data_IF_062188945083
#
_entry.id   IF_062188945083
#
_cell.length_a   1.000
_cell.length_b   1.000
_cell.length_c   1.000
_cell.angle_alpha   90.00
_cell.angle_beta   90.00
_cell.angle_gamma   90.00
#
_symmetry.space_group_name_H-M   'P 1'
#
loop_
_entity.id
_entity.type
_entity.pdbx_description
1 polymer ?
#
# COMPACT_ATOMS: atom_id res chain seq x y z
N UNK A 1 8.96 34.21 -5.20
CA UNK A 1 9.02 35.51 -5.97
C UNK A 1 10.61 35.14 -7.13
N UNK A 2 10.51 35.91 -8.15
CA UNK A 2 11.73 36.32 -8.96
C UNK A 2 11.43 37.83 -9.02
N UNK A 3 12.67 38.21 -9.12
CA UNK A 3 13.41 39.29 -8.89
C UNK A 3 14.00 39.86 -10.22
N UNK A 4 13.45 40.61 -11.11
CA UNK A 4 14.09 42.05 -12.15
C UNK A 4 15.12 42.20 -11.31
N UNK A 5 16.29 42.44 -12.81
CA UNK A 5 17.54 43.12 -12.26
C UNK A 5 17.42 44.55 -11.85
N UNK A 6 16.76 45.30 -12.46
CA UNK A 6 16.32 46.73 -12.38
C UNK A 6 14.80 46.78 -11.26
N UNK A 7 14.68 47.40 -9.78
CA UNK A 7 13.39 46.83 -9.42
C UNK A 7 12.51 47.36 -9.45
N UNK A 8 11.44 45.91 -9.77
CA UNK A 8 10.09 46.02 -10.55
C UNK A 8 9.09 44.69 -9.68
N UNK A 9 8.39 44.92 -9.73
CA UNK A 9 7.09 44.20 -9.06
C UNK A 9 6.75 42.78 -9.15
N UNK A 10 6.65 42.65 -7.86
CA UNK A 10 6.48 41.29 -7.40
C UNK A 10 5.42 40.37 -7.73
N UNK A 11 5.00 39.35 -8.27
CA UNK A 11 4.35 38.18 -8.60
C UNK A 11 4.10 37.44 -7.83
N UNK A 12 3.06 37.01 -7.87
CA UNK A 12 2.90 35.09 -7.05
C UNK A 12 3.51 34.05 -8.97
N UNK A 13 3.96 33.06 -8.37
CA UNK A 13 5.14 32.31 -9.24
C UNK A 13 3.86 31.97 -10.55
N UNK A 14 2.88 31.53 -9.97
CA UNK A 14 1.61 31.28 -11.20
C UNK A 14 1.37 31.69 -11.77
N UNK A 15 1.29 33.52 -11.21
CA UNK A 15 0.91 34.87 -12.36
C UNK A 15 1.93 35.01 -12.73
N UNK A 16 3.49 35.56 -12.58
CA UNK A 16 4.73 35.25 -13.41
C UNK A 16 4.83 34.42 -14.80
N UNK A 17 4.03 33.01 -14.16
CA UNK A 17 4.41 32.06 -14.99
C UNK A 17 3.71 31.97 -16.22
N UNK A 18 2.11 32.21 -15.65
CA UNK A 18 1.18 33.07 -16.74
C UNK A 18 1.62 34.42 -18.06
N UNK A 19 2.25 35.44 -16.71
CA UNK A 19 2.68 36.21 -17.55
C UNK A 19 3.70 36.24 -18.75
N UNK A 20 4.42 35.35 -18.28
CA UNK A 20 5.55 35.06 -19.29
C UNK A 20 5.48 34.28 -20.15
N UNK A 21 4.46 33.36 -20.11
CA UNK A 21 3.68 32.47 -21.15
C UNK A 21 3.24 33.17 -22.61
N UNK A 22 2.16 33.83 -21.70
CA UNK A 22 1.42 35.04 -22.66
C UNK A 22 2.50 35.73 -23.60
N UNK A 23 3.57 36.35 -22.85
CA UNK A 23 4.32 37.00 -23.87
C UNK A 23 5.32 36.08 -24.74
N UNK A 24 5.90 35.02 -24.71
CA UNK A 24 6.36 34.25 -24.99
C UNK A 24 5.76 33.04 -25.33
N UNK A 25 5.81 33.05 -26.65
CA UNK A 25 5.39 31.66 -27.59
C UNK A 25 6.24 30.08 -27.71
N UNK A 26 7.83 30.65 -27.17
CA UNK A 26 8.68 29.64 -26.78
C UNK A 26 9.04 29.02 -25.31
N UNK A 27 8.85 30.35 -24.68
CA UNK A 27 8.45 30.14 -23.42
C UNK A 27 7.42 28.87 -22.96
N UNK A 28 6.09 29.22 -23.44
CA UNK A 28 4.86 28.56 -23.12
C UNK A 28 5.40 26.95 -23.98
N UNK A 29 5.96 26.75 -24.73
CA UNK A 29 6.28 25.34 -25.35
C UNK A 29 7.16 24.67 -24.69
N UNK A 30 8.59 25.49 -24.39
CA UNK A 30 9.33 24.97 -23.47
C UNK A 30 8.87 24.35 -21.80
N UNK A 31 7.42 25.18 -21.46
CA UNK A 31 6.98 24.39 -19.89
C UNK A 31 6.22 23.44 -20.63
N UNK A 32 5.76 23.51 -21.59
CA UNK A 32 4.74 21.91 -21.86
C UNK A 32 5.53 20.90 -22.02
N UNK A 33 6.61 21.17 -22.80
CA UNK A 33 7.72 19.98 -22.86
C UNK A 33 8.21 19.50 -21.69
N UNK A 34 8.96 20.19 -20.95
CA UNK A 34 9.16 20.20 -19.26
C UNK A 34 8.09 19.26 -18.68
N UNK A 35 6.69 19.19 -18.81
CA UNK A 35 6.01 18.73 -18.15
C UNK A 35 5.45 17.68 -18.84
N UNK A 36 5.44 17.73 -20.00
CA UNK A 36 5.38 15.97 -20.86
C UNK A 36 6.84 15.20 -20.65
N UNK A 37 8.01 15.88 -19.98
CA UNK A 37 8.93 15.33 -19.88
C UNK A 37 9.06 14.50 -18.05
N UNK A 38 8.10 15.67 -17.06
CA UNK A 38 8.43 14.80 -16.07
C UNK A 38 6.96 13.73 -16.39
N UNK A 39 5.84 13.74 -16.93
CA UNK A 39 5.03 12.93 -16.73
C UNK A 39 5.01 11.60 -17.73
N UNK A 40 6.40 11.49 -18.32
CA UNK A 40 6.97 10.46 -18.89
C UNK A 40 7.81 9.63 -17.69
N UNK A 41 8.53 10.67 -16.99
CA UNK A 41 9.42 10.26 -16.16
C UNK A 41 8.81 9.32 -14.58
N UNK A 42 7.61 9.89 -14.39
CA UNK A 42 6.94 9.65 -13.49
C UNK A 42 6.20 8.49 -14.00
N UNK A 43 5.67 7.94 -15.36
CA UNK A 43 5.15 7.00 -16.03
C UNK A 43 6.13 5.78 -15.72
N UNK A 44 7.36 6.62 -16.32
CA UNK A 44 8.51 4.96 -16.29
C UNK A 44 8.73 4.46 -14.68
N UNK A 45 8.79 5.60 -13.97
CA UNK A 45 8.61 4.82 -12.27
C UNK A 45 7.68 4.29 -12.19
N UNK A 46 6.42 3.98 -12.32
CA UNK A 46 5.27 3.50 -12.42
C UNK A 46 5.14 2.61 -13.24
N UNK A 47 6.08 2.16 -14.29
CA UNK A 47 5.64 1.27 -15.07
C UNK A 47 6.79 -0.09 -14.20
N UNK A 48 7.86 0.31 -14.08
CA UNK A 48 9.06 -0.08 -13.62
C UNK A 48 8.84 -0.92 -12.48
N UNK A 49 7.70 0.09 -11.31
CA UNK A 49 7.00 -0.92 -10.05
C UNK A 49 6.19 -2.09 -10.80
N UNK A 50 5.30 -1.56 -11.49
CA UNK A 50 4.52 -2.60 -11.63
C UNK A 50 5.07 -3.79 -12.64
N UNK A 51 6.09 -3.87 -13.61
CA UNK A 51 6.92 -4.99 -14.35
C UNK A 51 7.54 -5.52 -12.89
N UNK A 52 8.31 -5.04 -11.82
CA UNK A 52 8.77 -5.51 -10.79
C UNK A 52 7.76 -6.59 -9.84
N UNK A 53 6.41 -5.48 -9.92
CA UNK A 53 5.36 -6.90 -8.96
C UNK A 53 4.89 -7.65 -10.47
N UNK A 54 4.50 -7.51 -11.74
CA UNK A 54 4.40 -8.42 -12.00
C UNK A 54 5.71 -9.43 -12.57
N UNK A 55 6.57 -9.42 -12.82
CA UNK A 55 7.65 -10.30 -12.46
C UNK A 55 7.68 -11.35 -11.32
N UNK A 56 7.31 -10.27 -10.20
CA UNK A 56 7.00 -11.41 -8.67
C UNK A 56 5.75 -12.59 -9.10
N UNK A 57 4.51 -11.91 -9.64
CA UNK A 57 3.61 -12.75 -10.41
C UNK A 57 3.86 -14.06 -10.70
N UNK A 58 4.44 -13.47 -12.03
CA UNK A 58 5.08 -14.51 -12.68
C UNK A 58 5.54 -15.65 -11.94
N UNK A 59 6.54 -15.34 -11.48
CA UNK A 59 7.38 -16.56 -10.73
C UNK A 59 6.54 -17.23 -9.38
N UNK A 60 5.60 -16.67 -8.89
CA UNK A 60 4.40 -17.27 -8.28
C UNK A 60 3.10 -17.77 -8.59
N UNK A 61 3.18 -17.30 -9.69
CA UNK A 61 1.99 -18.47 -10.70
C UNK A 61 2.48 -19.72 -11.19
N UNK A 62 3.65 -20.11 -11.72
CA UNK A 62 3.94 -21.10 -11.57
C UNK A 62 4.89 -22.33 -10.17
N UNK A 63 4.24 -21.37 -9.21
CA UNK A 63 4.27 -22.46 -8.06
C UNK A 63 2.96 -23.05 -7.76
N UNK A 64 2.22 -23.95 -8.13
CA UNK A 64 1.07 -24.69 -8.49
C UNK A 64 0.16 -25.27 -6.55
N UNK A 65 1.09 -24.32 -5.39
CA UNK A 65 0.57 -24.98 -4.15
C UNK A 65 -0.24 -24.51 -2.95
N UNK A 66 -0.58 -23.20 -3.03
CA UNK A 66 -1.20 -22.49 -2.23
C UNK A 66 -2.67 -22.42 -2.42
N UNK A 67 -3.42 -22.91 -2.98
CA UNK A 67 -5.00 -23.22 -2.77
C UNK A 67 -5.90 -23.04 -1.52
N UNK A 68 -4.70 -23.16 0.19
CA UNK A 68 -5.60 -23.75 0.87
C UNK A 68 -5.82 -22.81 2.10
N UNK A 69 -5.38 -21.69 1.99
CA UNK A 69 -5.71 -21.14 3.27
C UNK A 69 -5.24 -19.43 2.82
N UNK A 70 -5.80 -18.74 1.62
CA UNK A 70 -5.77 -17.03 1.27
C UNK A 70 -6.38 -16.22 1.91
N UNK A 71 -7.97 -16.96 2.42
CA UNK A 71 -8.64 -16.02 3.36
C UNK A 71 -8.01 -16.30 4.76
N UNK A 72 -8.03 -15.49 5.70
CA UNK A 72 -7.79 -15.64 7.20
C UNK A 72 -9.07 -16.00 7.65
N UNK A 73 -8.54 -16.71 8.96
CA UNK A 73 -9.52 -17.89 9.34
C UNK A 73 -10.25 -16.42 10.70
N UNK A 74 -11.65 -16.59 11.12
CA UNK A 74 -12.57 -16.51 12.13
C UNK A 74 -11.32 -16.59 13.29
N UNK A 75 -11.40 -15.55 14.48
CA UNK A 75 -10.27 -15.80 15.71
C UNK A 75 -11.12 -16.65 16.53
N UNK A 76 -10.71 -17.56 16.96
CA UNK A 76 -11.21 -18.12 18.31
C UNK A 76 -11.03 -17.40 19.63
N UNK A 77 -11.94 -17.70 20.10
CA UNK A 77 -12.25 -17.08 21.62
C UNK A 77 -11.04 -16.84 22.62
N UNK A 78 -10.30 -18.05 22.35
CA UNK A 78 -8.95 -17.81 22.88
C UNK A 78 -8.19 -16.78 22.37
N UNK A 79 -7.74 -16.74 21.11
CA UNK A 79 -7.20 -15.83 20.40
C UNK A 79 -7.38 -14.48 20.27
N UNK A 80 -9.03 -14.20 20.94
CA UNK A 80 -9.57 -12.70 21.27
C UNK A 80 -9.29 -12.87 22.62
N UNK A 81 -9.02 -13.13 22.88
CA UNK A 81 -8.81 -12.92 24.96
C UNK A 81 -7.31 -12.55 24.96
N UNK A 82 -6.30 -12.98 24.10
CA UNK A 82 -5.18 -12.85 24.39
C UNK A 82 -4.66 -10.76 24.34
N UNK A 83 -4.27 -10.46 25.24
CA UNK A 83 -3.44 -9.31 24.84
C UNK A 83 -2.32 -9.00 24.45
N UNK A 84 -1.98 -8.73 23.60
CA UNK A 84 -0.61 -8.66 22.34
C UNK A 84 -0.08 -7.73 22.95
N UNK A 85 1.14 -7.77 22.81
CA UNK A 85 2.38 -6.62 23.36
C UNK A 85 2.46 -6.00 22.48
N UNK A 86 2.36 -5.77 21.23
CA UNK A 86 2.67 -5.06 20.22
C UNK A 86 1.22 -4.59 19.23
N UNK A 87 0.91 -3.66 18.56
CA UNK A 87 0.06 -3.47 18.00
C UNK A 87 0.43 -4.14 16.16
N UNK A 88 1.78 -4.24 16.38
CA UNK A 88 2.05 -5.09 14.93
C UNK A 88 1.30 -6.49 14.83
N UNK A 89 1.43 -7.32 16.51
CA UNK A 89 1.20 -8.46 16.04
C UNK A 89 -0.74 -8.60 16.50
N UNK A 90 -1.03 -7.03 16.57
CA UNK A 90 -2.21 -7.45 16.85
C UNK A 90 -2.90 -7.29 15.18
N UNK A 91 -2.17 -6.58 14.45
CA UNK A 91 -2.18 -7.07 12.70
C UNK A 91 -1.76 -8.11 12.26
N UNK A 92 -0.99 -8.80 12.42
CA UNK A 92 -0.32 -10.20 12.19
C UNK A 92 -1.39 -11.37 12.76
N UNK A 93 -1.78 -10.87 13.62
CA UNK A 93 -2.81 -11.89 13.76
C UNK A 93 -4.04 -11.93 13.14
N UNK A 94 -4.92 -10.74 13.37
CA UNK A 94 -6.00 -10.54 12.39
C UNK A 94 -5.87 -11.27 11.15
N UNK A 95 -4.75 -11.02 10.52
CA UNK A 95 -4.91 -11.43 8.86
C UNK A 95 -3.91 -12.71 8.46
N UNK A 96 -2.80 -13.48 9.55
CA UNK A 96 -2.26 -14.51 9.53
C UNK A 96 -2.86 -15.60 10.75
N UNK A 97 -3.53 -15.17 11.77
CA UNK A 97 -3.49 -15.71 12.60
C UNK A 97 -2.54 -16.06 13.90
N UNK A 98 -1.53 -15.68 13.48
CA UNK A 98 -0.32 -15.76 14.78
C UNK A 98 0.44 -14.44 14.91
N UNK A 99 1.07 -14.49 15.61
CA UNK A 99 2.35 -13.62 16.22
C UNK A 99 3.36 -13.62 15.53
N UNK A 100 4.77 -12.51 15.17
CA UNK A 100 6.02 -12.85 14.55
C UNK A 100 6.73 -13.87 15.27
N UNK A 101 6.49 -14.18 16.68
CA UNK A 101 7.21 -14.81 17.16
C UNK A 101 6.94 -16.28 17.07
N UNK A 102 5.66 -16.60 16.65
CA UNK A 102 5.17 -17.80 16.55
C UNK A 102 5.76 -17.94 15.16
N UNK A 103 5.56 -17.27 13.80
CA UNK A 103 5.61 -17.45 12.57
C UNK A 103 7.28 -17.79 12.93
N UNK A 104 8.00 -17.32 13.57
CA UNK A 104 9.76 -17.45 13.83
C UNK A 104 10.26 -18.96 14.36
N UNK A 105 9.28 -19.15 14.95
CA UNK A 105 9.28 -20.89 15.90
C UNK A 105 8.86 -21.63 14.37
N UNK A 106 7.83 -21.31 13.47
CA UNK A 106 7.32 -22.37 12.66
C UNK A 106 8.23 -22.27 11.51
N UNK A 107 9.07 -21.51 11.11
CA UNK A 107 9.86 -21.41 10.38
C UNK A 107 10.82 -20.81 10.55
N UNK A 108 12.50 -21.82 10.90
CA UNK A 108 13.59 -21.30 11.73
C UNK A 108 14.21 -21.83 10.39
N UNK A 109 14.10 -21.83 9.66
CA UNK A 109 15.20 -21.97 8.44
C UNK A 109 15.19 -20.57 7.58
N UNK A 110 13.67 -19.91 7.87
CA UNK A 110 13.68 -18.57 6.76
C UNK A 110 14.17 -17.24 7.53
N UNK A 111 14.67 -16.41 6.83
CA UNK A 111 15.31 -15.44 6.78
C UNK A 111 14.23 -13.91 6.85
N UNK A 112 14.16 -13.21 8.03
CA UNK A 112 13.16 -12.15 8.00
C UNK A 112 11.94 -12.35 8.71
N UNK A 113 11.03 -11.49 8.09
CA UNK A 113 9.63 -11.57 9.10
C UNK A 113 8.17 -12.06 8.44
N UNK A 114 6.92 -12.28 8.86
CA UNK A 114 5.87 -12.82 7.93
C UNK A 114 5.64 -12.27 6.86
N UNK A 115 5.99 -11.13 7.47
CA UNK A 115 5.48 -9.68 5.87
C UNK A 115 6.28 -10.06 4.42
N UNK A 116 7.73 -10.46 5.44
CA UNK A 116 8.00 -11.20 3.71
C UNK A 116 8.06 -11.71 3.12
N UNK A 117 7.49 -12.77 3.41
CA UNK A 117 6.92 -13.83 3.00
C UNK A 117 4.91 -13.66 2.34
N UNK A 118 4.73 -12.76 2.56
CA UNK A 118 2.83 -12.28 2.22
C UNK A 118 3.15 -12.35 0.97
N UNK A 119 1.58 -12.24 0.84
CA UNK A 119 1.41 -12.03 -1.02
C UNK A 119 0.92 -10.82 -1.04
N UNK A 120 0.85 -10.35 -2.29
CA UNK A 120 0.69 -8.67 -2.58
C UNK A 120 -0.71 -8.44 -1.88
N UNK A 121 -1.46 -9.06 -1.95
CA UNK A 121 -2.92 -8.79 -1.71
C UNK A 121 -3.02 -8.84 0.06
N UNK A 122 -2.26 -9.86 0.34
CA UNK A 122 -2.20 -9.80 1.79
C UNK A 122 -1.11 -8.54 2.72
N UNK A 123 -0.29 -7.90 1.84
CA UNK A 123 0.16 -6.78 1.79
C UNK A 123 -0.24 -5.19 2.06
N UNK A 124 -1.77 -5.28 1.11
CA UNK A 124 -2.48 -4.17 0.67
C UNK A 124 -3.28 -4.30 1.40
N UNK A 125 -4.21 -5.76 2.08
CA UNK A 125 -4.51 -5.70 3.23
C UNK A 125 -4.13 -5.33 4.73
N UNK A 126 -3.04 -5.42 4.89
CA UNK A 126 -2.12 -4.83 6.08
C UNK A 126 -1.80 -3.54 5.62
N UNK A 127 -1.47 -2.98 4.88
CA UNK A 127 -1.41 -1.24 4.68
C UNK A 127 -2.95 -0.84 5.14
N UNK A 128 -3.89 -1.60 4.79
CA UNK A 128 -5.18 -1.10 5.23
C UNK A 128 -5.52 -1.10 6.34
N UNK A 129 -5.50 -2.19 7.14
CA UNK A 129 -5.44 -2.54 8.68
C UNK A 129 -4.69 -1.64 9.57
N UNK A 130 -3.40 -1.06 9.10
CA UNK A 130 -2.39 -0.34 10.10
C UNK A 130 -3.18 1.19 10.08
N UNK A 131 -3.98 1.75 8.80
CA UNK A 131 -4.45 3.25 8.57
C UNK A 131 -5.80 2.64 9.86
N UNK A 132 -6.89 1.72 9.48
CA UNK A 132 -7.93 1.24 10.45
C UNK A 132 -7.48 1.44 11.79
N UNK A 133 -6.28 0.73 12.03
CA UNK A 133 -6.25 0.51 13.21
C UNK A 133 -5.62 1.36 14.26
N UNK A 134 -4.91 2.88 13.31
CA UNK A 134 -4.76 4.11 13.78
C UNK A 134 -5.94 4.70 13.92
N UNK A 135 -7.05 5.03 13.37
CA UNK A 135 -8.80 5.61 13.90
C UNK A 135 -8.99 4.81 15.17
N UNK A 136 -8.89 3.50 15.07
CA UNK A 136 -9.43 2.98 16.49
C UNK A 136 -9.00 2.78 17.76
N UNK A 137 -7.39 2.94 17.79
CA UNK A 137 -6.61 3.60 18.54
C UNK A 137 -6.86 4.88 18.80
N UNK A 138 -7.26 6.16 18.25
CA UNK A 138 -7.40 7.06 18.58
C UNK A 138 -9.43 7.76 19.26
N UNK A 139 -10.21 6.18 18.33
CA UNK A 139 -11.16 6.35 19.29
C UNK A 139 -11.42 5.91 20.39
N UNK A 140 -10.21 5.17 21.15
CA UNK A 140 -10.12 4.17 22.55
C UNK A 140 -10.87 3.06 22.30
N UNK A 141 -10.88 2.35 21.14
CA UNK A 141 -11.29 1.13 20.80
C UNK A 141 -10.48 -0.03 21.63
N UNK A 142 -11.51 -0.82 22.80
CA UNK A 142 -10.57 -1.52 23.20
C UNK A 142 -9.96 -2.62 22.50
N UNK A 143 -8.39 -2.97 22.68
CA UNK A 143 -7.33 -3.53 22.06
C UNK A 143 -8.08 -5.36 20.99
N UNK A 144 -9.11 -5.89 22.25
CA UNK A 144 -9.51 -7.22 21.57
C UNK A 144 -10.89 -6.77 20.88
N UNK A 145 -11.92 -5.26 21.01
CA UNK A 145 -12.38 -5.33 19.86
C UNK A 145 -11.98 -4.92 18.66
N UNK A 146 -10.81 -4.07 18.63
CA UNK A 146 -10.24 -3.56 17.04
C UNK A 146 -9.90 -5.18 16.47
N UNK A 147 -8.96 -6.13 17.23
CA UNK A 147 -8.65 -7.25 16.69
C UNK A 147 -10.00 -8.19 16.08
N UNK A 148 -10.81 -8.03 16.39
CA UNK A 148 -12.05 -8.93 16.06
C UNK A 148 -12.18 -8.05 14.62
N UNK A 149 -12.62 -6.76 14.76
CA UNK A 149 -12.74 -5.69 13.69
C UNK A 149 -11.95 -6.11 12.95
N UNK A 150 -10.69 -5.73 13.11
CA UNK A 150 -9.62 -5.55 11.57
C UNK A 150 -9.33 -7.15 11.31
N UNK A 151 -9.70 -8.25 11.99
CA UNK A 151 -10.14 -10.00 11.17
C UNK A 151 -10.96 -9.89 10.44
N UNK A 152 -12.38 -9.55 10.99
CA UNK A 152 -13.39 -9.37 9.96
C UNK A 152 -13.06 -8.52 8.67
N UNK A 153 -12.46 -7.19 8.70
CA UNK A 153 -12.84 -6.48 7.53
C UNK A 153 -11.23 -7.26 6.68
N UNK A 154 -10.46 -7.72 7.05
CA UNK A 154 -9.25 -8.14 6.95
C UNK A 154 -9.40 -9.53 5.84
N UNK A 155 -10.77 -10.73 6.07
CA UNK A 155 -11.81 -11.78 5.51
C UNK A 155 -12.20 -10.92 4.12
N UNK A 156 -13.16 -9.96 4.45
CA UNK A 156 -14.18 -9.28 3.61
C UNK A 156 -13.08 -8.81 2.18
N UNK A 157 -11.65 -7.93 2.86
CA UNK A 157 -11.17 -7.88 1.93
C UNK A 157 -10.16 -8.69 1.13
N UNK A 158 -9.87 -9.45 1.63
CA UNK A 158 -9.06 -10.99 0.93
C UNK A 158 -10.26 -11.67 -0.28
N UNK A 159 -11.62 -11.70 0.15
CA UNK A 159 -12.66 -12.06 -0.78
C UNK A 159 -12.73 -11.32 -2.23
N UNK A 160 -12.50 -10.06 -1.66
CA UNK A 160 -13.02 -9.44 -2.82
C UNK A 160 -11.85 -8.81 -3.69
N UNK A 161 -10.51 -9.07 -2.93
CA UNK A 161 -9.02 -8.98 -4.07
C UNK A 161 -9.26 -10.54 -4.56
N UNK A 162 -9.25 -11.50 -4.45
CA UNK A 162 -9.38 -13.05 -4.95
C UNK A 162 -10.34 -12.78 -6.20
N UNK A 163 -12.04 -12.82 -5.72
CA UNK A 163 -12.62 -12.32 -6.83
C UNK A 163 -12.36 -11.29 -7.95
N UNK A 164 -11.73 -10.20 -7.62
CA UNK A 164 -11.52 -9.76 -8.54
C UNK A 164 -10.10 -9.81 -9.43
N UNK A 165 -8.87 -10.15 -8.94
CA UNK A 165 -7.85 -11.45 -9.78
C UNK A 165 -8.47 -12.37 -10.40
N UNK A 166 -10.22 -13.17 -10.13
CA UNK A 166 -10.33 -14.18 -10.88
C UNK A 166 -11.27 -13.54 -12.47
N UNK A 167 -11.85 -12.51 -12.19
CA UNK A 167 -12.73 -11.62 -12.99
C UNK A 167 -11.52 -10.93 -14.41
N UNK A 168 -10.21 -10.67 -13.50
CA UNK A 168 -9.24 -10.38 -14.42
C UNK A 168 -8.44 -11.65 -15.67
N UNK A 169 -8.50 -12.79 -14.89
CA UNK A 169 -8.23 -13.77 -15.78
C UNK A 169 -9.23 -14.07 -16.19
N UNK A 170 -10.37 -14.01 -16.71
CA UNK A 170 -11.57 -14.67 -17.47
C UNK A 170 -11.87 -13.86 -18.46
N UNK A 171 -10.84 -12.53 -18.98
CA UNK A 171 -11.25 -11.50 -19.68
C UNK A 171 -9.82 -11.94 -20.80
#
# INVERSE_FOLDING_TARGET
MLTGRYGGTYAHKDIAFKFASWISVEFELYIVKEFQRLKEEEQKQLGWSAKRELTKLNYHIHTDAVKQNLIPRELSSAQTSIIYASEADVLNVALFGMTAKQWREQNPNLKGNIRDYASINELICLSNMENLNAVFINEKTPQKERLIKLNQIAIQQMLILQDTENRKLLK
#
